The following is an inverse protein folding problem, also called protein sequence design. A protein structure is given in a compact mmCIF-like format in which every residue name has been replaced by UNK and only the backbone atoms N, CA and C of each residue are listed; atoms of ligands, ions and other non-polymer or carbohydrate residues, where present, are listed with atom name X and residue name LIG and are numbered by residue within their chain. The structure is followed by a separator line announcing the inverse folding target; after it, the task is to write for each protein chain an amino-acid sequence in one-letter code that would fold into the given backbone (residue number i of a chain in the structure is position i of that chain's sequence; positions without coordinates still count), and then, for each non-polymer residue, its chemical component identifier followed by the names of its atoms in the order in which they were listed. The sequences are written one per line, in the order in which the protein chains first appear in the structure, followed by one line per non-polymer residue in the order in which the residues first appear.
data_IF_834493281646
#
_entry.id   IF_834493281646
#
_cell.length_a   1.000
_cell.length_b   1.000
_cell.length_c   1.000
_cell.angle_alpha   90.00
_cell.angle_beta   90.00
_cell.angle_gamma   90.00
#
_symmetry.space_group_name_H-M   'P 1'
#
loop_
_entity.id
_entity.type
_entity.pdbx_description
1 polymer ?
#
# COMPACT_ATOMS: atom_id res chain seq x y z
N UNK A 1 18.20 -76.22 56.72
CA UNK A 1 19.17 -74.71 56.67
C UNK A 1 18.39 -73.51 55.59
N UNK A 2 18.56 -72.23 56.41
CA UNK A 2 17.52 -71.09 55.99
C UNK A 2 18.15 -70.82 54.15
N UNK A 3 17.32 -70.80 53.82
CA UNK A 3 18.12 -70.35 52.08
C UNK A 3 18.43 -69.22 52.04
N UNK A 4 20.08 -68.89 52.17
CA UNK A 4 20.84 -67.86 51.57
C UNK A 4 20.07 -66.70 50.71
N UNK A 5 19.73 -65.98 50.81
CA UNK A 5 18.67 -64.79 49.44
C UNK A 5 20.02 -63.67 49.06
N UNK A 6 20.27 -63.15 48.59
CA UNK A 6 20.75 -61.90 48.15
C UNK A 6 20.23 -60.95 47.72
N UNK A 7 20.32 -59.65 48.69
CA UNK A 7 19.63 -58.66 49.01
C UNK A 7 20.39 -57.38 48.44
N UNK A 8 19.42 -57.02 47.04
CA UNK A 8 20.07 -55.54 47.23
C UNK A 8 19.19 -54.14 47.81
N UNK A 9 19.95 -53.49 48.38
CA UNK A 9 19.23 -52.33 48.59
C UNK A 9 19.36 -51.10 48.09
N UNK A 10 17.67 -51.13 47.70
CA UNK A 10 17.69 -50.04 46.30
C UNK A 10 17.34 -48.45 47.04
N UNK A 11 18.46 -47.91 47.01
CA UNK A 11 18.60 -46.38 47.17
C UNK A 11 18.49 -45.30 46.12
N UNK A 12 17.45 -44.61 46.11
CA UNK A 12 17.34 -43.35 45.12
C UNK A 12 18.41 -42.71 44.67
N UNK A 13 18.71 -42.62 43.55
CA UNK A 13 19.22 -41.88 42.76
C UNK A 13 19.10 -41.48 41.51
N UNK A 14 19.42 -39.73 41.72
CA UNK A 14 18.65 -38.97 40.64
C UNK A 14 19.65 -38.93 39.40
N UNK A 15 19.11 -39.46 38.11
CA UNK A 15 19.69 -40.29 36.98
C UNK A 15 18.89 -38.49 35.83
N UNK A 16 20.39 -37.82 35.59
CA UNK A 16 19.98 -36.97 34.50
C UNK A 16 19.93 -38.06 33.42
N UNK A 17 18.45 -37.40 32.44
CA UNK A 17 18.31 -37.95 31.08
C UNK A 17 18.74 -36.98 30.49
N UNK A 18 19.90 -37.18 29.43
CA UNK A 18 19.75 -36.62 28.17
C UNK A 18 19.18 -36.55 26.94
N UNK A 19 18.57 -35.65 26.54
CA UNK A 19 17.49 -36.03 25.20
C UNK A 19 18.48 -34.96 24.25
N UNK A 20 19.22 -36.04 23.02
CA UNK A 20 19.64 -35.24 21.99
C UNK A 20 18.11 -35.46 21.18
N UNK A 21 18.15 -34.21 20.44
CA UNK A 21 16.86 -33.69 19.59
C UNK A 21 17.61 -33.12 18.76
N UNK A 22 17.38 -33.06 17.25
CA UNK A 22 17.29 -32.62 15.97
C UNK A 22 16.39 -31.44 15.24
N UNK A 23 16.35 -30.69 14.62
CA UNK A 23 15.81 -29.69 14.33
C UNK A 23 15.96 -29.03 13.12
N UNK A 24 15.43 -28.99 12.47
CA UNK A 24 15.62 -27.73 10.80
C UNK A 24 14.57 -26.76 11.24
N UNK A 25 15.23 -25.24 11.47
CA UNK A 25 14.58 -24.14 11.34
C UNK A 25 14.51 -23.74 9.76
N UNK A 26 13.16 -23.34 9.53
CA UNK A 26 12.55 -23.01 8.49
C UNK A 26 11.89 -21.40 8.83
N UNK A 27 12.17 -20.62 7.96
CA UNK A 27 11.26 -19.01 7.57
C UNK A 27 10.06 -19.59 7.73
N UNK A 28 9.29 -18.47 8.99
CA UNK A 28 7.85 -18.33 9.27
C UNK A 28 7.25 -17.64 7.84
N UNK A 29 7.73 -16.84 6.89
CA UNK A 29 7.25 -16.52 5.69
C UNK A 29 8.60 -16.32 5.25
N UNK A 30 8.00 -16.48 3.76
CA UNK A 30 8.61 -16.32 2.39
C UNK A 30 7.78 -15.85 1.81
N UNK A 31 8.50 -14.31 0.98
CA UNK A 31 7.15 -13.41 -0.02
C UNK A 31 8.32 -13.12 -1.17
N UNK A 32 8.42 -12.79 -2.57
CA UNK A 32 8.91 -12.37 -3.48
C UNK A 32 8.45 -10.70 -3.44
N UNK A 33 8.82 -9.88 -2.75
CA UNK A 33 9.15 -8.43 -2.73
C UNK A 33 8.97 -8.13 -4.55
N UNK A 34 7.75 -7.44 -4.99
CA UNK A 34 7.52 -7.28 -6.23
C UNK A 34 7.53 -5.65 -6.38
N UNK A 35 7.88 -4.91 -7.36
CA UNK A 35 7.75 -3.65 -8.06
C UNK A 35 6.23 -3.60 -8.40
N UNK A 36 5.28 -2.51 -7.95
CA UNK A 36 4.15 -2.07 -7.95
C UNK A 36 4.01 -1.09 -9.09
N UNK A 37 5.05 -0.10 -9.24
CA UNK A 37 4.98 0.65 -10.14
C UNK A 37 6.39 0.55 -11.35
N UNK A 38 6.57 1.14 -12.17
CA UNK A 38 7.44 0.85 -12.95
C UNK A 38 8.55 2.37 -13.07
N UNK A 39 10.00 2.05 -12.98
CA UNK A 39 11.00 3.52 -13.06
C UNK A 39 12.17 2.76 -12.79
N UNK A 40 13.07 4.04 -12.75
CA UNK A 40 14.36 3.71 -12.47
C UNK A 40 15.01 3.71 -11.22
N UNK A 41 15.51 2.32 -10.48
CA UNK A 41 15.76 2.59 -8.95
C UNK A 41 16.82 3.70 -8.87
N UNK A 42 16.84 4.61 -7.78
CA UNK A 42 17.05 5.73 -7.48
C UNK A 42 18.15 5.77 -6.26
N UNK A 43 17.25 4.49 -5.59
CA UNK A 43 18.37 4.36 -4.11
C UNK A 43 17.63 3.12 -3.40
N UNK A 44 18.50 2.51 -2.79
CA UNK A 44 18.94 1.45 -2.39
C UNK A 44 19.31 1.10 -1.04
N UNK A 45 18.48 1.32 -0.20
CA UNK A 45 18.66 1.21 1.47
C UNK A 45 20.14 -0.24 1.55
N UNK A 46 21.25 0.31 2.33
CA UNK A 46 22.39 -0.38 2.99
C UNK A 46 22.18 -1.97 3.79
N UNK A 47 20.48 -1.49 4.26
CA UNK A 47 19.59 -3.06 4.98
C UNK A 47 19.25 -4.09 3.97
N UNK A 48 18.89 -3.77 2.34
CA UNK A 48 18.36 -4.30 1.20
C UNK A 48 20.25 -4.98 0.63
N UNK A 49 20.22 -5.73 1.43
CA UNK A 49 21.37 -6.61 0.88
C UNK A 49 21.24 -8.43 1.09
N UNK A 50 21.78 -8.83 0.40
CA UNK A 50 21.86 -10.32 1.03
C UNK A 50 22.13 -10.50 2.30
N UNK A 51 21.19 -11.13 3.04
CA UNK A 51 21.69 -11.18 4.53
C UNK A 51 21.26 -10.18 5.52
N UNK A 52 21.01 -8.72 5.02
CA UNK A 52 20.33 -7.74 6.08
C UNK A 52 19.36 -7.96 6.46
N UNK A 53 19.00 -7.21 7.69
CA UNK A 53 17.53 -7.29 8.40
C UNK A 53 17.24 -6.36 8.13
N UNK A 54 16.37 -6.07 8.10
CA UNK A 54 15.05 -5.01 8.39
C UNK A 54 13.63 -5.32 9.12
N UNK A 55 13.37 -3.65 9.63
CA UNK A 55 12.12 -4.28 10.32
C UNK A 55 11.13 -3.20 9.28
N UNK A 56 10.00 -3.57 9.81
CA UNK A 56 8.50 -3.32 9.20
C UNK A 56 8.13 -1.95 8.86
N UNK A 57 8.10 -1.48 7.42
CA UNK A 57 7.90 0.14 7.58
C UNK A 57 9.22 0.39 6.69
N UNK A 58 9.91 -0.25 7.11
CA UNK A 58 11.21 0.32 6.52
C UNK A 58 11.62 0.24 5.32
N UNK A 59 12.33 1.58 4.66
CA UNK A 59 12.21 1.96 3.42
C UNK A 59 13.12 0.83 2.84
N UNK A 60 13.31 0.26 1.98
CA UNK A 60 13.71 -1.17 1.16
C UNK A 60 14.63 -0.67 -0.22
N UNK A 61 14.22 0.20 -0.86
CA UNK A 61 14.53 1.09 -2.33
C UNK A 61 13.98 1.88 -2.64
N UNK A 62 14.03 2.97 -3.56
CA UNK A 62 12.65 4.24 -4.00
C UNK A 62 13.15 4.07 -5.46
N UNK A 63 11.97 4.23 -6.25
CA UNK A 63 12.16 4.15 -7.98
C UNK A 63 11.79 5.92 -7.91
N UNK A 64 12.37 6.10 -9.14
CA UNK A 64 12.18 7.67 -9.60
C UNK A 64 11.30 8.28 -9.60
N UNK A 65 10.71 9.15 -9.03
CA UNK A 65 9.70 9.91 -8.85
C UNK A 65 8.79 10.81 -9.42
N UNK A 66 9.59 11.53 -9.89
CA UNK A 66 9.74 12.64 -10.76
C UNK A 66 7.97 12.79 -12.06
N UNK A 67 8.04 11.16 -12.46
CA UNK A 67 6.74 11.34 -13.58
C UNK A 67 5.53 10.93 -12.56
N UNK A 68 5.57 10.85 -11.46
CA UNK A 68 4.30 10.24 -10.61
C UNK A 68 4.21 11.60 -9.66
N UNK A 69 5.34 12.67 -9.46
CA UNK A 69 5.02 13.57 -8.62
C UNK A 69 3.89 14.98 -9.78
N UNK A 70 4.49 14.44 -11.25
CA UNK A 70 4.05 15.27 -12.46
C UNK A 70 2.62 14.97 -12.87
N UNK A 71 2.27 13.81 -12.53
CA UNK A 71 1.00 12.83 -12.78
C UNK A 71 -0.18 13.20 -11.88
N UNK A 72 0.43 13.44 -10.13
CA UNK A 72 -0.42 14.00 -9.25
C UNK A 72 -0.65 15.24 -9.23
N UNK A 73 0.28 16.23 -9.95
CA UNK A 73 0.09 17.77 -9.96
C UNK A 73 -1.29 17.88 -11.36
N UNK A 74 -0.81 17.08 -12.41
CA UNK A 74 -1.67 17.32 -13.41
C UNK A 74 -3.35 16.92 -13.14
N UNK A 75 -3.48 15.16 -12.21
CA UNK A 75 -4.70 15.49 -11.09
C UNK A 75 -5.02 16.13 -10.29
N UNK A 76 -4.85 17.00 -9.56
CA UNK A 76 -4.72 18.06 -8.59
C UNK A 76 -5.33 19.31 -9.64
N UNK A 77 -4.99 19.70 -10.59
CA UNK A 77 -5.11 20.86 -11.60
C UNK A 77 -7.10 20.20 -11.92
N UNK A 78 -6.88 18.98 -12.77
CA UNK A 78 -8.17 18.58 -13.25
C UNK A 78 -9.12 18.79 -12.11
N UNK A 79 -9.07 18.36 -10.88
CA UNK A 79 -9.98 18.38 -9.71
C UNK A 79 -9.84 20.03 -9.50
N UNK A 80 -9.22 20.51 -9.38
CA UNK A 80 -9.65 22.19 -9.14
C UNK A 80 -10.67 22.92 -10.39
N UNK A 81 -10.22 22.42 -11.82
CA UNK A 81 -11.00 23.25 -12.74
C UNK A 81 -12.61 22.54 -12.44
N UNK A 82 -12.67 20.95 -12.17
CA UNK A 82 -13.97 20.09 -12.17
C UNK A 82 -14.98 21.10 -11.09
N UNK A 83 -13.79 21.57 -9.88
CA UNK A 83 -14.39 22.03 -8.73
C UNK A 83 -15.10 24.02 -8.98
N UNK A 84 -14.31 24.21 -9.79
CA UNK A 84 -14.86 25.30 -10.30
C UNK A 84 -15.61 25.50 -11.17
N UNK A 85 -15.76 24.25 -12.53
CA UNK A 85 -17.62 24.13 -13.19
C UNK A 85 -18.19 23.65 -11.89
N UNK A 86 -18.58 23.01 -11.37
CA UNK A 86 -19.16 23.04 -10.13
C UNK A 86 -19.29 23.93 -9.14
N UNK A 87 -18.86 25.09 -8.93
CA UNK A 87 -18.87 26.20 -8.09
C UNK A 87 -19.88 27.28 -9.09
N UNK A 88 -19.01 27.18 -10.57
CA UNK A 88 -20.23 27.85 -11.65
C UNK A 88 -21.55 27.31 -11.74
N UNK A 89 -21.82 26.04 -12.24
CA UNK A 89 -22.94 25.30 -12.47
C UNK A 89 -24.31 25.41 -10.93
N UNK A 90 -23.51 25.16 -9.62
CA UNK A 90 -24.13 25.61 -8.20
C UNK A 90 -24.66 27.21 -8.20
N UNK A 91 -23.69 28.23 -8.87
CA UNK A 91 -24.55 29.79 -9.01
C UNK A 91 -25.58 29.61 -9.72
N UNK A 92 -25.47 29.00 -11.28
CA UNK A 92 -26.32 29.37 -12.46
C UNK A 92 -27.38 28.54 -11.94
N UNK A 93 -27.68 26.94 -11.43
CA UNK A 93 -29.02 26.65 -10.50
C UNK A 93 -29.67 27.58 -9.61
N UNK A 94 -28.50 27.91 -8.63
CA UNK A 94 -29.25 29.28 -7.85
C UNK A 94 -29.96 30.35 -8.33
N UNK A 95 -29.32 30.84 -9.39
CA UNK A 95 -29.95 31.89 -10.32
C UNK A 95 -31.39 30.99 -10.75
N UNK A 96 -31.29 30.16 -11.59
CA UNK A 96 -32.74 29.54 -12.08
C UNK A 96 -33.94 29.98 -11.65
N UNK A 97 -33.03 28.97 -9.95
CA UNK A 97 -34.13 28.66 -8.87
C UNK A 97 -34.97 30.38 -8.49
N UNK A 98 -34.30 31.29 -8.23
CA UNK A 98 -34.68 32.94 -7.98
C UNK A 98 -35.97 33.20 -9.45
N UNK A 99 -35.10 33.19 -10.30
CA UNK A 99 -36.09 33.58 -11.66
C UNK A 99 -37.62 32.88 -11.59
N UNK A 100 -37.43 31.40 -11.67
CA UNK A 100 -38.44 30.45 -11.49
C UNK A 100 -39.38 31.59 -10.60
N UNK A 101 -39.00 31.46 -9.25
CA UNK A 101 -39.86 32.02 -7.91
C UNK A 101 -40.36 33.36 -8.24
N UNK A 102 -39.71 33.66 -9.14
CA UNK A 102 -40.46 35.45 -9.52
C UNK A 102 -41.37 35.44 -10.64
N UNK A 103 -41.14 34.19 -11.31
CA UNK A 103 -42.73 33.41 -12.46
C UNK A 103 -43.76 32.99 -11.67
N UNK A 104 -43.73 32.94 -10.70
CA UNK A 104 -44.97 32.78 -9.75
C UNK A 104 -45.67 31.45 -9.55
N UNK A 105 -44.88 30.38 -10.72
CA UNK A 105 -44.87 28.76 -11.50
C UNK A 105 -45.17 28.05 -10.45
N UNK A 106 -45.80 27.00 -9.99
CA UNK A 106 -45.50 25.95 -8.91
C UNK A 106 -44.96 24.72 -9.46
N UNK A 107 -44.63 24.58 -10.44
CA UNK A 107 -43.88 22.95 -10.96
C UNK A 107 -42.59 24.00 -12.00
N UNK A 108 -41.27 23.68 -11.41
CA UNK A 108 -40.00 23.84 -12.15
C UNK A 108 -39.75 22.76 -12.88
N UNK A 109 -39.54 22.81 -14.11
CA UNK A 109 -39.16 21.85 -15.01
C UNK A 109 -37.37 21.46 -14.44
N UNK A 110 -36.73 20.15 -14.06
CA UNK A 110 -35.78 20.18 -13.78
C UNK A 110 -34.96 20.76 -14.62
N UNK A 111 -34.79 20.57 -16.00
CA UNK A 111 -33.70 21.04 -16.71
C UNK A 111 -33.77 22.27 -17.11
N UNK A 112 -34.68 23.28 -16.41
CA UNK A 112 -34.74 24.87 -15.81
C UNK A 112 -33.67 24.91 -15.07
N UNK A 113 -34.14 24.08 -13.57
CA UNK A 113 -33.59 24.56 -12.16
C UNK A 113 -31.95 23.57 -12.73
N UNK A 114 -31.60 23.39 -13.73
CA UNK A 114 -30.63 23.01 -13.99
C UNK A 114 -29.77 21.32 -13.16
N UNK A 115 -30.45 20.66 -13.23
CA UNK A 115 -30.26 19.62 -11.87
C UNK A 115 -29.56 18.58 -12.05
N UNK A 116 -29.92 18.06 -14.17
CA UNK A 116 -28.86 16.96 -14.64
C UNK A 116 -27.41 17.59 -14.93
N UNK A 117 -27.05 18.81 -15.21
CA UNK A 117 -26.21 19.80 -15.23
C UNK A 117 -24.92 19.65 -13.82
N UNK A 118 -26.06 19.82 -12.60
CA UNK A 118 -25.15 20.13 -11.55
C UNK A 118 -24.71 18.99 -11.01
N UNK A 119 -25.28 17.89 -11.27
CA UNK A 119 -25.22 16.29 -10.62
C UNK A 119 -24.15 15.77 -11.71
N UNK A 120 -23.99 16.10 -12.51
CA UNK A 120 -22.71 15.99 -14.07
C UNK A 120 -21.52 16.85 -13.45
N UNK A 121 -22.00 18.05 -12.69
CA UNK A 121 -20.73 18.77 -12.36
C UNK A 121 -20.01 17.81 -11.06
N UNK A 122 -21.02 17.32 -10.39
CA UNK A 122 -20.77 16.73 -9.13
C UNK A 122 -19.99 15.13 -9.36
N UNK A 123 -20.41 14.60 -10.60
CA UNK A 123 -19.59 13.64 -10.47
C UNK A 123 -18.35 13.93 -11.37
N UNK A 124 -18.47 14.99 -12.04
CA UNK A 124 -16.69 15.44 -12.46
C UNK A 124 -16.05 15.32 -11.27
N UNK A 125 -16.14 15.99 -10.57
CA UNK A 125 -15.46 17.08 -9.11
C UNK A 125 -15.13 15.43 -8.46
N UNK A 126 -15.95 14.47 -8.29
CA UNK A 126 -15.94 12.84 -7.83
C UNK A 126 -14.92 12.34 -8.85
N UNK A 127 -15.07 12.67 -9.87
CA UNK A 127 -13.94 11.33 -10.88
C UNK A 127 -12.96 11.97 -10.56
N UNK A 128 -12.56 13.66 -10.49
CA UNK A 128 -11.40 13.85 -10.53
C UNK A 128 -10.66 13.65 -9.07
N UNK A 129 -11.40 13.63 -7.73
CA UNK A 129 -10.87 13.21 -6.48
C UNK A 129 -10.58 11.59 -7.01
N UNK A 130 -11.25 10.63 -7.47
CA UNK A 130 -10.33 9.49 -7.61
C UNK A 130 -9.01 9.32 -8.34
N UNK A 131 -8.45 10.34 -9.92
CA UNK A 131 -7.57 10.21 -10.05
C UNK A 131 -6.67 10.85 -9.55
N UNK A 132 -6.73 11.88 -8.69
CA UNK A 132 -5.71 12.32 -7.35
C UNK A 132 -5.20 11.14 -6.69
N UNK A 133 -6.60 10.76 -6.00
CA UNK A 133 -6.20 9.26 -5.31
C UNK A 133 -5.23 8.17 -5.70
N UNK A 134 -5.90 8.13 -7.32
CA UNK A 134 -4.98 7.35 -7.72
C UNK A 134 -3.12 7.21 -8.15
N UNK A 135 -3.43 8.70 -8.31
CA UNK A 135 -2.18 9.17 -8.22
C UNK A 135 -1.21 9.56 -7.42
N UNK A 136 -1.62 10.20 -5.94
CA UNK A 136 -1.00 9.68 -4.94
C UNK A 136 -0.87 8.31 -4.08
N UNK A 137 -1.35 6.93 -4.62
CA UNK A 137 -1.48 5.98 -4.65
C UNK A 137 0.04 5.38 -5.39
N UNK A 138 -0.03 5.74 -6.99
CA UNK A 138 0.85 5.25 -7.82
C UNK A 138 2.35 6.07 -7.24
N UNK A 139 2.49 7.09 -6.50
CA UNK A 139 3.39 7.98 -6.33
C UNK A 139 4.08 7.44 -4.70
N UNK A 140 3.17 7.08 -3.57
CA UNK A 140 3.23 6.11 -2.82
C UNK A 140 3.80 4.58 -2.89
N UNK A 141 3.89 3.78 -3.95
CA UNK A 141 4.20 2.56 -4.42
C UNK A 141 5.71 2.63 -5.06
N UNK A 142 6.25 4.27 -5.34
CA UNK A 142 7.72 4.30 -5.59
C UNK A 142 8.51 3.89 -4.27
N UNK A 143 8.04 4.25 -3.14
CA UNK A 143 8.84 3.24 -1.66
C UNK A 143 8.71 2.36 -1.77
N UNK A 144 9.25 1.73 -2.01
CA UNK A 144 9.37 0.09 -1.72
C UNK A 144 9.62 0.02 0.10
N UNK A 145 8.50 -0.37 0.98
CA UNK A 145 8.76 -0.62 2.12
C UNK A 145 8.51 -2.28 2.86
N UNK A 146 9.32 -2.21 3.57
CA UNK A 146 9.27 -4.26 4.30
C UNK A 146 8.00 -3.87 5.07
N UNK A 147 7.11 -5.39 4.25
CA UNK A 147 6.02 -5.46 4.81
C UNK A 147 5.59 -6.47 6.20
N UNK A 148 6.77 -6.57 6.72
CA UNK A 148 6.83 -7.64 8.29
C UNK A 148 8.41 -7.59 8.33
N UNK A 149 8.97 -7.58 9.60
CA UNK A 149 10.27 -7.63 9.90
C UNK A 149 11.14 -8.70 9.87
N UNK A 150 12.27 -8.88 9.41
CA UNK A 150 13.14 -10.02 8.48
C UNK A 150 14.27 -9.78 7.59
N UNK A 151 14.30 -10.97 7.30
CA UNK A 151 15.44 -10.66 6.18
C UNK A 151 15.88 -10.90 4.80
N UNK A 152 16.85 -10.17 4.43
CA UNK A 152 16.46 -10.54 2.93
C UNK A 152 17.19 -11.45 2.62
N UNK A 153 16.83 -12.57 2.05
CA UNK A 153 17.52 -13.74 1.46
C UNK A 153 18.10 -14.00 -0.27
N UNK A 154 17.84 -13.01 -0.85
CA UNK A 154 18.50 -12.67 -2.46
C UNK A 154 17.59 -11.17 -2.76
N UNK A 155 18.94 -10.34 -3.04
CA UNK A 155 18.66 -9.16 -3.68
C UNK A 155 18.52 -9.89 -5.33
N UNK A 156 17.79 -9.03 -5.87
CA UNK A 156 17.76 -9.27 -7.62
C UNK A 156 17.61 -7.53 -8.40
N UNK A 157 17.41 -6.45 -7.76
CA UNK A 157 17.83 -5.54 -8.48
C UNK A 157 18.96 -4.28 -7.88
N UNK A 158 19.72 -3.62 -8.30
CA UNK A 158 20.45 -2.61 -7.83
C UNK A 158 20.03 -1.09 -8.22
N UNK A 159 20.70 0.02 -7.83
CA UNK A 159 20.57 0.97 -8.27
C UNK A 159 20.65 1.18 -9.73
N UNK A 160 19.95 2.26 -10.34
CA UNK A 160 20.18 2.45 -11.42
C UNK A 160 19.47 1.63 -12.32
N UNK A 161 19.28 0.19 -12.18
CA UNK A 161 18.50 -0.57 -12.64
C UNK A 161 16.98 -0.15 -13.29
N UNK A 162 16.25 -0.09 -14.32
CA UNK A 162 14.51 -0.25 -14.53
C UNK A 162 14.49 -1.01 -14.43
N UNK A 163 12.92 -1.30 -13.30
CA UNK A 163 12.26 -2.11 -13.46
C UNK A 163 11.19 -1.91 -13.87
N UNK A 164 10.03 -2.48 -13.76
CA UNK A 164 8.49 -2.60 -14.37
C UNK A 164 7.79 -3.18 -13.28
N UNK A 165 6.10 -2.66 -13.50
CA UNK A 165 5.32 -3.59 -12.44
C UNK A 165 5.19 -5.23 -12.70
N UNK A 166 5.53 -5.50 -11.28
CA UNK A 166 5.89 -7.25 -11.33
C UNK A 166 7.03 -7.41 -10.69
N UNK A 167 8.06 -6.68 -11.62
CA UNK A 167 9.44 -7.20 -11.31
C UNK A 167 9.72 -7.67 -9.93
N UNK A 168 10.53 -9.24 -10.12
CA UNK A 168 10.87 -9.39 -8.48
C UNK A 168 12.11 -8.28 -8.31
N UNK A 169 12.03 -7.88 -6.77
CA UNK A 169 13.17 -7.10 -6.29
C UNK A 169 13.92 -7.77 -5.42
N UNK A 170 13.19 -8.61 -4.67
CA UNK A 170 14.33 -9.42 -3.70
C UNK A 170 13.04 -10.59 -3.32
N UNK A 171 13.99 -11.64 -3.27
CA UNK A 171 13.04 -12.47 -2.18
C UNK A 171 13.40 -12.24 -0.15
N UNK A 172 12.27 -12.35 0.33
CA UNK A 172 12.47 -12.07 1.91
C UNK A 172 11.68 -13.15 2.50
#
# INVERSE_FOLDING_TARGET
PAPMVAVIKAAPSTHQLLVHTQGTIDAKRRVDLVAQVAGKVVEVSDAFADGGFFEKDDVLLTIERDDYEFALARAESALAQADQRLAEERGRSRQARREWRELGSDEANDLFLRKPQLRAAELAVKAAQADVAAAELALDRTIIRAPFDGRVQQKRVDIGQFVGNGTPLAKI
#
